data_IF_304030992301
#
_entry.id   IF_304030992301
#
_cell.length_a   1.000
_cell.length_b   1.000
_cell.length_c   1.000
_cell.angle_alpha   90.00
_cell.angle_beta   90.00
_cell.angle_gamma   90.00
#
_symmetry.space_group_name_H-M   'P 1'
#
loop_
_entity.id
_entity.type
_entity.pdbx_description
1 polymer ?
#
# COMPACT_ATOMS: atom_id res chain seq x y z
N UNK A 1 23.00 6.84 -10.50
CA UNK A 1 22.78 5.94 -8.40
C UNK A 1 22.74 4.32 -9.41
N UNK A 2 23.54 3.76 -8.83
CA UNK A 2 23.36 2.00 -9.11
C UNK A 2 22.97 1.52 -7.99
N UNK A 3 22.13 0.62 -7.98
CA UNK A 3 21.83 -0.51 -6.93
C UNK A 3 22.48 -2.07 -7.26
N UNK A 4 23.50 -2.69 -6.67
CA UNK A 4 23.96 -3.87 -7.02
C UNK A 4 23.06 -5.04 -6.07
N UNK A 5 22.43 -6.16 -6.77
CA UNK A 5 21.47 -6.68 -6.00
C UNK A 5 22.37 -8.02 -6.04
N UNK A 6 22.35 -8.51 -4.61
CA UNK A 6 23.13 -9.29 -3.75
C UNK A 6 22.81 -10.67 -3.94
N UNK A 7 22.45 -11.50 -3.05
CA UNK A 7 22.36 -13.03 -3.07
C UNK A 7 20.60 -12.94 -2.04
N UNK A 8 20.17 -14.35 -2.53
CA UNK A 8 18.56 -14.33 -2.14
C UNK A 8 18.81 -14.99 -0.84
N UNK A 9 17.27 -13.86 0.15
CA UNK A 9 17.14 -14.98 1.22
C UNK A 9 15.81 -15.40 1.16
N UNK A 10 15.39 -16.53 1.72
CA UNK A 10 13.83 -16.80 2.06
C UNK A 10 13.27 -15.18 3.21
N UNK A 11 12.76 -15.07 3.06
CA UNK A 11 11.72 -14.25 3.91
C UNK A 11 10.50 -14.96 4.71
N UNK A 12 10.24 -14.62 5.90
CA UNK A 12 8.78 -15.23 6.44
C UNK A 12 7.93 -15.10 6.03
N UNK A 13 7.66 -14.00 4.90
CA UNK A 13 6.51 -13.78 4.42
C UNK A 13 5.93 -14.57 3.48
N UNK A 14 5.86 -15.91 3.58
CA UNK A 14 5.47 -17.27 2.62
C UNK A 14 3.70 -18.08 3.18
N UNK A 15 3.39 -18.46 2.22
CA UNK A 15 2.26 -19.55 2.12
C UNK A 15 1.98 -20.10 3.32
N UNK A 16 3.42 -20.88 3.57
CA UNK A 16 3.23 -21.96 4.67
C UNK A 16 2.79 -21.43 5.66
N UNK A 17 2.90 -20.37 6.07
CA UNK A 17 1.88 -19.29 7.30
C UNK A 17 0.33 -19.50 7.05
N UNK A 18 0.09 -19.27 6.26
CA UNK A 18 -1.13 -19.81 5.86
C UNK A 18 -1.77 -17.77 5.29
N UNK A 19 -0.81 -17.21 5.52
CA UNK A 19 -0.78 -15.68 4.69
C UNK A 19 -0.78 -15.72 3.22
N UNK A 20 -1.98 -15.43 2.60
CA UNK A 20 -1.74 -14.85 1.38
C UNK A 20 -1.18 -13.88 0.87
N UNK A 21 -0.29 -13.53 0.58
CA UNK A 21 0.60 -12.40 0.26
C UNK A 21 0.43 -11.84 -1.23
N UNK A 22 -0.16 -10.66 -0.93
CA UNK A 22 -0.75 -9.59 -1.97
C UNK A 22 -0.79 -8.50 -1.84
N UNK A 23 0.57 -7.99 -1.68
CA UNK A 23 0.85 -6.20 -1.35
C UNK A 23 2.14 -6.42 -1.30
N UNK A 24 2.98 -5.23 -0.66
CA UNK A 24 4.14 -4.30 0.41
C UNK A 24 3.49 -4.81 1.64
N UNK A 25 4.91 -5.48 1.99
CA UNK A 25 5.03 -5.84 3.43
C UNK A 25 5.15 -4.59 4.44
N UNK A 26 4.42 -4.14 4.97
CA UNK A 26 4.35 -2.91 6.16
C UNK A 26 5.86 -3.51 7.09
N UNK A 27 6.64 -2.55 7.55
CA UNK A 27 7.68 -2.87 8.38
C UNK A 27 7.90 -2.08 9.52
N UNK A 28 7.66 -2.27 10.97
CA UNK A 28 8.21 -0.96 11.65
C UNK A 28 9.24 -1.55 12.56
N UNK A 29 10.07 -0.62 13.50
CA UNK A 29 11.10 -1.22 14.53
C UNK A 29 10.62 -0.25 15.58
N UNK A 30 10.18 -1.49 16.54
CA UNK A 30 9.98 -0.86 17.78
C UNK A 30 11.05 -0.24 19.08
N UNK A 31 10.37 0.34 19.62
CA UNK A 31 11.85 1.02 20.63
C UNK A 31 12.30 -0.06 21.59
N UNK A 32 12.30 -1.37 21.61
CA UNK A 32 12.71 -2.64 22.35
C UNK A 32 13.84 -3.04 21.18
N UNK A 33 13.80 -2.82 20.09
CA UNK A 33 14.46 -3.26 19.21
C UNK A 33 14.14 -4.63 18.07
N UNK A 34 12.67 -4.96 18.87
CA UNK A 34 12.16 -5.61 17.60
C UNK A 34 11.76 -5.37 16.37
N UNK A 35 12.07 -5.82 15.36
CA UNK A 35 11.59 -5.41 13.52
C UNK A 35 9.75 -6.54 13.41
N UNK A 36 8.92 -5.08 13.63
CA UNK A 36 7.36 -6.11 13.62
C UNK A 36 7.22 -5.91 11.86
N UNK A 37 6.50 -7.04 11.69
CA UNK A 37 5.90 -7.31 10.32
C UNK A 37 4.25 -7.60 10.28
N UNK A 38 3.64 -7.32 9.31
CA UNK A 38 2.17 -8.00 9.31
C UNK A 38 1.92 -7.97 7.77
N UNK A 39 1.41 -9.06 7.06
CA UNK A 39 1.06 -9.77 5.83
C UNK A 39 -0.26 -10.61 5.87
N UNK A 40 -0.98 -10.41 4.76
CA UNK A 40 -2.03 -11.12 4.35
C UNK A 40 -3.21 -10.54 3.73
N UNK A 41 -4.40 -10.73 3.55
CA UNK A 41 -5.44 -10.95 2.93
C UNK A 41 -6.41 -11.48 3.78
N UNK A 42 -7.47 -10.13 4.11
CA UNK A 42 -8.75 -10.87 4.80
C UNK A 42 -10.02 -11.95 4.27
N UNK A 43 -9.73 -12.04 2.99
CA UNK A 43 -10.63 -12.84 2.26
C UNK A 43 -9.62 -14.23 2.15
N UNK A 44 -8.70 -14.53 2.09
CA UNK A 44 -7.74 -15.14 1.20
C UNK A 44 -6.74 -15.58 2.30
N UNK A 45 -7.30 -16.37 2.90
CA UNK A 45 -6.08 -17.13 4.20
C UNK A 45 -5.85 -16.20 5.44
N UNK A 46 -5.38 -15.60 5.94
CA UNK A 46 -5.54 -14.89 7.66
C UNK A 46 -4.45 -13.52 6.76
N UNK A 47 -4.52 -12.39 7.96
CA UNK A 47 -3.42 -11.68 8.07
C UNK A 47 -3.01 -11.79 9.48
N UNK A 48 -1.40 -12.22 9.61
CA UNK A 48 -0.36 -12.33 10.14
C UNK A 48 0.78 -11.70 10.42
N UNK A 49 1.49 -11.50 12.00
CA UNK A 49 1.78 -11.03 12.69
C UNK A 49 2.99 -11.45 12.35
N UNK A 50 4.41 -11.02 11.85
CA UNK A 50 5.89 -11.33 12.18
C UNK A 50 6.40 -10.92 12.88
N UNK A 51 7.44 -11.00 13.55
CA UNK A 51 8.28 -10.46 14.31
C UNK A 51 9.95 -11.12 14.45
N UNK A 52 11.05 -10.13 14.70
CA UNK A 52 12.20 -10.79 14.84
C UNK A 52 13.60 -9.30 15.01
N UNK A 53 14.70 -9.13 14.76
CA UNK A 53 15.52 -8.14 14.66
C UNK A 53 15.76 -7.99 13.74
N UNK A 54 15.71 -8.75 12.69
CA UNK A 54 16.35 -8.80 10.80
C UNK A 54 15.29 -9.24 10.33
N UNK A 55 15.59 -8.82 8.89
CA UNK A 55 14.31 -9.66 8.07
C UNK A 55 14.80 -11.15 7.81
N UNK A 56 15.97 -11.40 8.10
CA UNK A 56 16.50 -12.56 8.31
C UNK A 56 16.29 -13.40 9.19
N UNK A 57 15.79 -13.07 10.21
CA UNK A 57 15.33 -13.46 11.56
C UNK A 57 14.46 -13.62 11.73
N UNK A 58 13.44 -12.61 11.20
CA UNK A 58 11.73 -12.59 11.11
C UNK A 58 11.16 -13.84 11.34
N UNK A 59 10.02 -14.17 12.03
CA UNK A 59 8.89 -15.43 11.66
C UNK A 59 7.81 -14.82 11.73
N UNK A 60 6.74 -15.51 11.41
CA UNK A 60 5.09 -15.50 11.85
C UNK A 60 5.57 -15.86 13.42
N UNK A 61 4.32 -15.24 13.80
CA UNK A 61 4.27 -15.09 15.29
C UNK A 61 3.06 -15.47 15.77
N UNK A 62 1.63 -15.07 14.89
CA UNK A 62 0.53 -15.46 15.56
C UNK A 62 -0.38 -14.73 14.23
N UNK A 63 -1.51 -15.29 14.05
CA UNK A 63 -2.49 -14.07 13.26
C UNK A 63 -3.27 -12.92 13.91
N UNK A 64 -3.43 -12.21 13.18
CA UNK A 64 -4.25 -10.92 13.89
C UNK A 64 -5.28 -11.18 13.26
N UNK A 65 -6.21 -10.82 14.47
CA UNK A 65 -7.35 -10.76 14.49
C UNK A 65 -8.55 -9.29 14.47
N UNK A 66 -9.44 -9.11 13.79
CA UNK A 66 -10.06 -8.29 13.71
C UNK A 66 -10.78 -8.59 14.60
N UNK A 67 -11.56 -7.28 14.75
CA UNK A 67 -13.19 -7.93 16.09
C UNK A 67 -14.07 -6.60 15.19
N UNK A 68 -13.84 -6.49 13.72
CA UNK A 68 -14.53 -5.69 12.88
C UNK A 68 -14.58 -6.60 11.30
N UNK A 69 -15.63 -6.57 10.63
CA UNK A 69 -15.79 -6.10 9.27
C UNK A 69 -16.17 -5.15 8.32
N UNK A 70 -15.69 -5.18 7.46
CA UNK A 70 -15.47 -4.14 6.12
C UNK A 70 -17.42 -4.34 5.89
N UNK A 71 -17.63 -3.21 6.51
CA UNK A 71 -19.50 -2.72 6.02
C UNK A 71 -20.15 -3.23 7.42
N UNK A 72 -19.99 -3.41 8.53
CA UNK A 72 -20.31 -3.36 9.91
C UNK A 72 -20.94 -1.72 9.59
N UNK A 73 -22.05 -1.48 11.17
CA UNK A 73 -21.71 -0.35 11.45
C UNK A 73 -20.92 0.33 12.03
N UNK A 74 -20.63 1.69 11.36
CA UNK A 74 -19.17 2.69 11.80
C UNK A 74 -18.22 2.55 10.97
N UNK A 75 -18.19 1.25 9.73
CA UNK A 75 -16.90 1.33 8.81
C UNK A 75 -17.47 1.86 7.62
N UNK A 76 -18.17 2.23 7.12
CA UNK A 76 -19.26 2.89 6.16
C UNK A 76 -17.82 3.73 5.37
N UNK A 77 -18.00 3.64 4.14
CA UNK A 77 -17.16 4.54 3.09
C UNK A 77 -17.81 5.51 3.37
N UNK A 78 -16.65 6.81 3.52
CA UNK A 78 -17.27 8.68 3.62
C UNK A 78 -17.43 8.53 2.04
N UNK A 79 -18.94 9.49 1.81
CA UNK A 79 -18.41 10.08 0.72
C UNK A 79 -19.38 8.95 -0.53
N UNK A 80 -19.25 7.73 -0.62
CA UNK A 80 -20.23 6.39 -0.91
C UNK A 80 -21.08 6.09 -0.26
N UNK A 81 -21.95 5.76 -0.80
CA UNK A 81 -23.94 5.34 -1.00
C UNK A 81 -23.68 4.04 -1.60
N UNK A 82 -24.10 3.38 -0.87
CA UNK A 82 -24.77 1.96 -1.53
C UNK A 82 -25.76 1.64 -1.31
N UNK A 83 -26.77 1.00 -2.68
CA UNK A 83 -28.26 0.42 -2.32
C UNK A 83 -28.86 -0.07 -0.78
N UNK A 84 -30.03 0.20 -0.75
CA UNK A 84 -30.39 0.00 0.02
C UNK A 84 -30.37 -1.82 0.43
N UNK A 85 -29.97 -2.13 1.76
CA UNK A 85 -29.21 -3.66 1.66
C UNK A 85 -28.09 -3.76 1.24
N UNK A 86 -27.77 -3.31 0.76
CA UNK A 86 -26.27 -3.70 0.50
C UNK A 86 -24.75 -2.71 1.20
N UNK A 87 -24.35 -3.55 2.11
CA UNK A 87 -23.52 -3.22 2.81
C UNK A 87 -22.27 -2.70 2.24
N UNK A 88 -21.36 -1.54 2.95
CA UNK A 88 -20.38 -0.86 2.30
C UNK A 88 -19.26 -2.38 2.65
N UNK A 89 -18.00 -2.72 1.78
CA UNK A 89 -17.65 -4.20 1.85
C UNK A 89 -16.38 -4.04 1.25
N UNK A 90 -15.83 -4.76 0.99
CA UNK A 90 -14.38 -5.52 0.75
C UNK A 90 -13.63 -6.50 1.52
N UNK A 91 -12.13 -6.24 0.66
CA UNK A 91 -11.14 -7.04 1.49
C UNK A 91 -10.06 -5.72 2.27
N UNK A 92 -9.46 -6.17 3.05
CA UNK A 92 -8.11 -5.24 3.59
C UNK A 92 -7.19 -6.60 3.85
N UNK A 93 -5.94 -5.39 3.26
CA UNK A 93 -4.38 -5.70 3.24
C UNK A 93 -3.49 -4.88 3.93
N UNK A 94 -3.07 -5.10 5.07
CA UNK A 94 -2.17 -4.59 5.75
C UNK A 94 -1.11 -4.20 5.18
N UNK A 95 -0.64 -2.51 4.72
CA UNK A 95 -0.04 -2.13 3.81
C UNK A 95 1.05 -1.12 4.96
N UNK A 96 0.33 -0.61 6.22
CA UNK A 96 1.22 0.35 6.93
C UNK A 96 1.03 -0.10 8.15
N UNK A 97 2.67 -0.11 8.67
CA UNK A 97 2.45 -0.31 9.93
C UNK A 97 3.34 0.93 11.06
N UNK A 98 3.04 1.05 12.39
CA UNK A 98 3.38 2.34 13.21
C UNK A 98 3.11 1.70 14.65
N UNK A 99 4.23 1.53 15.58
CA UNK A 99 3.90 1.46 17.15
C UNK A 99 4.16 2.44 17.60
N UNK A 100 3.59 2.96 18.47
CA UNK A 100 3.34 4.52 18.93
C UNK A 100 4.52 4.32 20.08
N UNK A 101 5.85 5.08 20.66
CA UNK A 101 6.86 4.68 20.94
C UNK A 101 6.50 4.87 22.64
N UNK A 102 5.56 5.78 22.62
CA UNK A 102 5.23 6.30 24.69
C UNK A 102 4.16 5.64 24.99
N UNK A 103 2.95 4.84 23.97
CA UNK A 103 1.75 3.84 24.44
C UNK A 103 2.03 2.78 24.52
N UNK A 104 3.27 2.27 23.45
CA UNK A 104 3.30 0.91 22.89
C UNK A 104 1.94 0.55 22.36
N UNK A 105 0.99 1.22 21.53
CA UNK A 105 0.02 1.08 20.67
C UNK A 105 0.54 0.64 19.35
N UNK A 106 -0.24 -0.12 18.73
CA UNK A 106 0.18 -0.51 17.56
C UNK A 106 -0.87 -0.05 16.56
N UNK A 107 -0.69 0.79 15.43
CA UNK A 107 -1.42 1.11 14.71
C UNK A 107 -0.69 0.36 12.93
N UNK A 108 -1.92 0.06 12.39
CA UNK A 108 -2.12 -0.77 11.13
C UNK A 108 -2.63 0.20 10.11
N UNK A 109 -2.43 0.86 8.91
CA UNK A 109 -3.07 1.12 8.15
C UNK A 109 -3.35 0.05 7.31
N UNK A 110 -4.05 -0.08 6.57
CA UNK A 110 -4.90 -1.17 5.56
C UNK A 110 -5.34 -0.50 4.60
N UNK A 111 -5.02 -1.50 3.54
CA UNK A 111 -5.71 -1.18 2.21
C UNK A 111 -6.77 -1.60 1.76
N UNK A 112 -8.13 -1.19 1.22
CA UNK A 112 -9.37 -1.75 0.97
C UNK A 112 -9.90 -1.90 -0.70
N UNK A 113 -10.15 -2.98 -0.84
CA UNK A 113 -11.09 -2.76 -2.18
C UNK A 113 -12.18 -3.09 -1.76
N UNK A 114 -13.34 -2.39 -2.27
CA UNK A 114 -14.59 -2.70 -2.31
C UNK A 114 -15.34 -3.98 -2.86
N UNK A 115 -14.84 -3.97 -4.42
CA UNK A 115 -15.04 -4.91 -4.99
C UNK A 115 -14.30 -6.59 -5.39
N UNK A 116 -13.66 -6.59 -4.20
CA UNK A 116 -12.53 -7.73 -4.34
C UNK A 116 -13.72 -8.82 -3.77
N UNK A 117 -13.80 -9.88 -4.00
CA UNK A 117 -14.25 -11.11 -4.32
C UNK A 117 -14.96 -11.66 -2.53
N UNK A 118 -15.79 -10.70 -1.63
CA UNK A 118 -16.28 -11.15 -0.68
C UNK A 118 -17.69 -11.58 -0.35
N UNK A 119 -18.32 -12.02 0.76
CA UNK A 119 -19.85 -11.94 0.64
C UNK A 119 -20.22 -10.86 1.04
N UNK A 120 -21.47 -10.48 0.32
CA UNK A 120 -21.95 -8.91 -0.03
C UNK A 120 -20.86 -8.05 -0.69
N UNK A 121 -20.52 -8.85 -1.44
CA UNK A 121 -19.97 -7.29 -2.77
C UNK A 121 -20.70 -7.55 -3.61
N UNK A 122 -20.48 -6.57 -4.26
CA UNK A 122 -21.39 -5.72 -5.57
C UNK A 122 -21.16 -7.18 -6.31
N UNK A 123 -20.56 -7.82 -6.57
CA UNK A 123 -20.30 -9.46 -7.57
C UNK A 123 -21.63 -10.22 -6.87
N UNK A 124 -21.49 -10.77 -5.65
CA UNK A 124 -22.54 -11.35 -5.24
C UNK A 124 -24.19 -10.70 -5.54
N UNK A 125 -24.03 -9.39 -5.41
CA UNK A 125 -25.45 -8.87 -5.13
C UNK A 125 -25.75 -8.67 -6.61
N UNK A 126 -25.27 -8.69 -7.75
CA UNK A 126 -25.12 -8.57 -9.14
C UNK A 126 -25.16 -10.30 -9.92
N UNK A 127 -24.66 -10.65 -9.12
CA UNK A 127 -24.79 -12.25 -9.57
C UNK A 127 -23.30 -12.37 -9.94
N UNK A 128 -22.78 -13.79 -10.90
CA UNK A 128 -21.62 -13.68 -11.24
C UNK A 128 -20.85 -12.84 -11.77
N UNK A 129 -19.75 -12.43 -11.77
CA UNK A 129 -19.37 -11.25 -12.94
C UNK A 129 -17.50 -11.75 -13.20
N UNK A 130 -17.38 -11.89 -14.05
CA UNK A 130 -16.13 -13.21 -14.99
C UNK A 130 -14.30 -12.21 -14.63
N UNK A 131 -15.15 -10.58 -14.55
CA UNK A 131 -14.02 -9.23 -14.72
C UNK A 131 -13.98 -8.41 -13.27
N UNK A 132 -13.28 -7.93 -13.27
CA UNK A 132 -13.19 -7.28 -12.29
C UNK A 132 -14.00 -5.70 -12.75
N UNK A 133 -14.83 -5.65 -12.14
CA UNK A 133 -16.41 -4.45 -12.20
C UNK A 133 -15.37 -3.36 -11.86
N UNK A 134 -14.63 -2.35 -12.52
CA UNK A 134 -13.72 -1.31 -12.28
C UNK A 134 -14.59 -0.06 -11.93
N UNK A 135 -15.79 -0.45 -12.03
CA UNK A 135 -16.88 0.91 -11.39
C UNK A 135 -17.26 0.36 -10.10
N UNK A 136 -16.90 -1.09 -9.10
CA UNK A 136 -17.17 -0.77 -8.33
C UNK A 136 -15.87 -1.12 -7.57
N UNK A 137 -14.95 -1.32 -7.97
CA UNK A 137 -13.57 -1.79 -6.97
C UNK A 137 -12.69 -0.24 -6.82
N UNK A 138 -13.54 0.14 -5.59
CA UNK A 138 -13.02 1.46 -4.83
C UNK A 138 -12.10 0.98 -4.00
N UNK A 139 -10.93 2.11 -4.13
CA UNK A 139 -9.60 1.81 -2.76
C UNK A 139 -9.90 2.94 -1.95
N UNK A 140 -9.37 2.22 -0.32
CA UNK A 140 -9.56 3.11 0.50
C UNK A 140 -8.75 2.89 1.37
N UNK A 141 -7.94 4.23 2.19
CA UNK A 141 -6.98 3.14 3.21
C UNK A 141 -7.83 3.71 4.35
N UNK A 142 -7.93 2.53 5.33
CA UNK A 142 -8.64 2.37 6.85
C UNK A 142 -7.17 2.65 7.85
N UNK A 143 -7.75 2.62 8.89
CA UNK A 143 -6.79 2.89 10.32
C UNK A 143 -7.30 1.90 11.59
N UNK A 144 -6.55 1.38 11.86
CA UNK A 144 -6.93 0.19 13.01
C UNK A 144 -6.00 0.01 14.05
N UNK A 145 -6.06 -0.03 15.39
CA UNK A 145 -4.99 -0.28 16.56
C UNK A 145 -5.49 -1.47 17.56
N UNK A 146 -3.77 -1.66 17.62
CA UNK A 146 -4.25 -2.61 18.99
C UNK A 146 -3.09 -2.29 19.97
N UNK A 147 -3.81 -2.90 21.50
CA UNK A 147 -3.34 -2.33 22.33
C UNK A 147 -3.02 -3.83 22.86
N UNK A 148 -2.47 -5.05 21.96
CA UNK A 148 -2.20 -6.63 22.14
C UNK A 148 -0.55 -6.98 21.33
N UNK A 149 -0.03 -6.12 21.41
CA UNK A 149 0.83 -6.46 19.75
C UNK A 149 0.23 -6.90 19.29
N UNK A 150 -0.70 -6.41 18.55
CA UNK A 150 -1.27 -7.05 16.99
C UNK A 150 -2.28 -8.46 16.94
N UNK A 151 -2.56 -9.16 18.05
CA UNK A 151 -3.18 -10.26 18.60
C UNK A 151 -4.77 -9.87 18.04
N UNK A 152 -5.18 -8.88 18.72
CA UNK A 152 -6.73 -8.35 18.42
C UNK A 152 -6.56 -6.92 17.97
N UNK A 153 -7.28 -6.07 16.21
CA UNK A 153 -7.39 -4.92 16.10
C UNK A 153 -9.02 -4.52 15.84
N UNK A 154 -8.79 -3.45 16.24
CA UNK A 154 -10.33 -2.33 16.22
C UNK A 154 -9.93 -1.60 15.39
N UNK A 155 -11.33 -0.98 14.89
CA UNK A 155 -11.23 -0.43 13.34
C UNK A 155 -11.05 1.08 13.98
N UNK A 156 -10.42 1.93 13.70
CA UNK A 156 -10.71 3.58 14.01
C UNK A 156 -11.88 4.25 13.74
N UNK A 157 -11.10 4.44 11.67
CA UNK A 157 -11.54 5.38 10.96
C UNK A 157 -10.74 5.26 9.66
N UNK A 158 -11.56 5.71 8.61
CA UNK A 158 -10.94 5.87 7.32
C UNK A 158 -9.67 7.05 7.25
N UNK A 159 -9.04 6.95 7.08
CA UNK A 159 -7.84 8.03 6.88
C UNK A 159 -7.35 8.73 5.41
N UNK A 160 -7.91 7.74 4.51
CA UNK A 160 -7.63 8.37 2.60
C UNK A 160 -8.98 7.58 2.21
N UNK A 161 -9.59 8.55 1.19
CA UNK A 161 -10.39 8.33 0.29
C UNK A 161 -9.98 9.20 -0.90
N UNK A 162 -10.27 8.81 -2.19
CA UNK A 162 -10.80 9.28 -3.20
C UNK A 162 -11.72 10.63 -3.12
N UNK A 163 -12.15 11.25 -4.49
CA UNK A 163 -12.98 12.09 -4.74
C UNK A 163 -14.06 11.20 -4.75
N UNK A 164 -15.10 11.89 -4.04
CA UNK A 164 -16.83 10.93 -4.35
C UNK A 164 -16.63 10.57 -5.90
N UNK A 165 -17.27 9.55 -5.97
CA UNK A 165 -17.24 8.65 -6.85
C UNK A 165 -18.47 8.30 -7.42
N UNK A 166 -18.82 8.78 -8.82
CA UNK A 166 -20.68 8.44 -9.04
C UNK A 166 -20.39 7.53 -9.89
N UNK A 167 -20.95 6.03 -9.95
CA UNK A 167 -21.42 5.23 -10.70
C UNK A 167 -22.25 5.08 -11.90
N UNK A 168 -21.89 5.14 -13.09
CA UNK A 168 -23.11 5.51 -14.27
C UNK A 168 -24.39 4.02 -14.18
N UNK A 169 -25.52 4.63 -14.28
CA UNK A 169 -26.73 3.44 -14.17
C UNK A 169 -25.83 2.28 -14.80
N UNK A 170 -25.59 2.52 -15.78
CA UNK A 170 -24.91 1.98 -17.17
C UNK A 170 -24.42 0.38 -16.84
N UNK A 171 -23.28 0.82 -15.63
CA UNK A 171 -22.72 -0.26 -15.35
C UNK A 171 -22.98 -0.96 -14.15
N UNK A 172 -23.59 -0.73 -13.15
CA UNK A 172 -24.61 -0.74 -11.58
C UNK A 172 -25.87 0.02 -11.46
N UNK A 173 -26.78 -0.55 -12.62
CA UNK A 173 -27.96 0.47 -11.95
C UNK A 173 -28.17 0.75 -10.61
N UNK A 174 -28.17 -0.21 -9.68
CA UNK A 174 -28.70 -0.29 -8.14
C UNK A 174 -27.78 0.60 -7.02
N UNK A 175 -26.83 0.72 -7.72
CA UNK A 175 -25.67 0.06 -6.46
C UNK A 175 -24.92 1.67 -5.84
N UNK A 176 -24.60 2.47 -6.70
CA UNK A 176 -24.01 3.47 -6.24
C UNK A 176 -24.46 5.13 -6.26
N UNK A 177 -24.90 5.68 -5.48
CA UNK A 177 -25.14 6.98 -5.35
C UNK A 177 -24.48 7.96 -5.03
N UNK A 178 -23.10 7.98 -5.73
CA UNK A 178 -21.99 8.86 -4.83
C UNK A 178 -22.17 10.31 -5.91
N UNK A 179 -21.95 11.03 -4.72
CA UNK A 179 -21.59 12.35 -5.70
C UNK A 179 -20.16 12.44 -5.93
N UNK A 180 -20.05 13.03 -7.35
CA UNK A 180 -18.41 13.41 -7.93
C UNK A 180 -18.34 13.05 -9.53
N UNK A 181 -17.23 12.14 -9.66
CA UNK A 181 -17.26 11.48 -11.30
C UNK A 181 -18.52 11.02 -11.76
N UNK A 182 -18.64 11.98 -13.12
CA UNK A 182 -19.41 11.25 -14.24
C UNK A 182 -19.07 11.46 -15.29
N UNK A 183 -18.30 10.21 -16.04
CA UNK A 183 -17.96 10.45 -17.30
C UNK A 183 -17.47 8.63 -17.49
N UNK A 184 -16.79 8.27 -18.65
CA UNK A 184 -16.14 7.12 -18.97
C UNK A 184 -15.26 6.79 -17.61
N UNK A 185 -14.21 7.98 -17.68
CA UNK A 185 -13.15 7.76 -17.15
C UNK A 185 -13.42 7.92 -15.64
N UNK A 186 -12.66 7.17 -14.58
CA UNK A 186 -13.22 6.72 -13.42
C UNK A 186 -12.04 7.00 -12.70
N UNK A 187 -11.85 7.54 -11.21
CA UNK A 187 -10.33 7.41 -10.56
C UNK A 187 -11.12 6.67 -9.29
N UNK A 188 -10.33 5.31 -9.53
CA UNK A 188 -10.61 4.14 -8.24
C UNK A 188 -10.44 4.22 -6.94
N UNK A 189 -9.80 6.22 -6.74
CA UNK A 189 -9.16 6.04 -5.08
C UNK A 189 -8.14 5.89 -4.69
N UNK A 190 -7.82 6.06 -3.69
CA UNK A 190 -6.13 5.53 -3.34
C UNK A 190 -5.74 4.51 -2.77
N UNK A 191 -4.59 4.20 -2.94
CA UNK A 191 -4.85 2.12 -3.06
C UNK A 191 -3.16 1.79 -2.51
N UNK A 192 -3.08 1.00 -2.42
CA UNK A 192 -1.51 -0.01 -2.92
C UNK A 192 -0.39 1.24 -2.86
N UNK A 193 -0.41 1.51 -1.11
CA UNK A 193 0.47 2.16 -0.46
C UNK A 193 1.59 1.89 0.58
N UNK A 194 2.44 2.52 0.94
CA UNK A 194 3.58 2.22 1.96
C UNK A 194 3.75 3.28 2.87
N UNK A 195 4.09 3.59 3.94
CA UNK A 195 4.54 4.07 5.19
C UNK A 195 5.88 4.36 5.09
N UNK A 196 5.98 5.98 5.65
CA UNK A 196 7.28 6.65 5.14
C UNK A 196 7.59 7.13 6.48
N UNK A 197 8.64 7.35 7.18
CA UNK A 197 8.62 7.66 8.92
C UNK A 197 9.79 9.15 8.60
N UNK A 198 9.46 10.06 9.12
CA UNK A 198 10.72 10.65 9.60
C UNK A 198 10.41 11.20 11.29
N UNK A 199 11.09 12.31 11.77
CA UNK A 199 11.15 12.93 13.25
C UNK A 199 9.59 13.23 13.21
N UNK A 200 9.36 13.95 12.31
CA UNK A 200 7.57 14.19 12.85
C UNK A 200 6.53 13.69 12.13
N UNK A 201 6.47 13.47 11.22
CA UNK A 201 5.50 12.83 10.52
C UNK A 201 5.13 11.30 9.91
N UNK A 202 4.16 10.82 9.75
CA UNK A 202 4.24 9.41 9.44
C UNK A 202 3.63 10.10 7.97
N UNK A 203 3.99 9.46 6.74
CA UNK A 203 3.36 9.29 5.22
C UNK A 203 3.10 8.34 4.58
N UNK A 204 2.04 8.48 4.04
CA UNK A 204 1.41 7.42 3.15
C UNK A 204 1.61 8.22 1.51
N UNK A 205 2.41 7.08 0.88
CA UNK A 205 2.95 6.73 -0.77
C UNK A 205 1.79 6.11 -1.10
N UNK A 206 0.90 6.53 -1.98
CA UNK A 206 -0.24 5.64 -2.43
C UNK A 206 -0.58 5.73 -3.86
N UNK A 207 -0.94 4.50 -4.23
CA UNK A 207 -1.45 5.29 -5.81
C UNK A 207 -2.56 5.42 -5.56
N UNK A 208 -3.14 6.20 -7.54
CA UNK A 208 -4.29 6.48 -7.39
C UNK A 208 -4.30 6.09 -9.14
N UNK A 209 -5.70 5.22 -9.73
CA UNK A 209 -5.34 4.42 -10.57
C UNK A 209 -6.77 5.15 -10.93
N UNK A 210 -6.67 5.95 -12.71
CA UNK A 210 -7.59 6.14 -13.41
C UNK A 210 -8.47 4.93 -14.62
N UNK A 211 -9.36 4.50 -15.10
CA UNK A 211 -10.33 3.46 -15.36
C UNK A 211 -11.16 4.35 -16.63
N UNK A 212 -11.12 3.78 -17.80
CA UNK A 212 -11.65 4.01 -18.96
C UNK A 212 -12.88 2.75 -18.85
N UNK A 213 -14.04 3.12 -17.51
CA UNK A 213 -14.93 2.04 -17.04
C UNK A 213 -15.35 1.56 -18.76
N UNK A 214 -15.98 2.08 -19.99
CA UNK A 214 -16.32 1.62 -20.88
C UNK A 214 -15.83 0.65 -21.87
N UNK A 215 -14.58 0.90 -21.79
CA UNK A 215 -13.39 -0.34 -22.63
C UNK A 215 -12.88 -0.77 -21.51
N UNK A 216 -13.31 -0.83 -20.18
CA UNK A 216 -11.96 -1.44 -19.38
C UNK A 216 -10.85 -1.52 -19.11
N UNK A 217 -10.26 -0.31 -19.32
CA UNK A 217 -8.63 -0.10 -19.00
C UNK A 217 -8.28 0.59 -18.18
N UNK A 218 -7.51 0.18 -17.57
CA UNK A 218 -6.86 1.33 -16.82
C UNK A 218 -5.82 2.05 -17.84
N UNK A 219 -5.81 3.21 -17.40
CA UNK A 219 -5.21 4.40 -18.22
C UNK A 219 -3.91 4.86 -17.57
N UNK A 220 -3.90 4.98 -16.52
CA UNK A 220 -3.24 5.39 -15.58
C UNK A 220 -2.65 4.97 -14.12
N UNK A 221 -1.58 4.60 -13.90
CA UNK A 221 -1.55 4.83 -11.97
C UNK A 221 -0.70 5.60 -11.83
N UNK A 222 -0.85 6.29 -10.66
CA UNK A 222 -0.17 7.71 -10.30
C UNK A 222 0.29 7.51 -8.94
N UNK A 223 1.60 8.03 -8.42
CA UNK A 223 1.96 8.26 -7.38
C UNK A 223 1.31 9.69 -6.23
N UNK A 224 1.01 9.97 -5.17
CA UNK A 224 0.43 10.91 -4.69
C UNK A 224 1.09 10.49 -2.81
N UNK A 225 0.62 11.62 -2.52
CA UNK A 225 1.01 11.49 -0.84
C UNK A 225 0.62 12.00 0.16
N UNK A 226 0.46 11.15 0.84
CA UNK A 226 -0.12 11.93 2.39
C UNK A 226 0.16 12.28 3.76
N UNK A 227 0.29 12.78 4.61
CA UNK A 227 0.99 12.68 6.59
C UNK A 227 0.01 13.04 7.23
N UNK A 228 0.67 12.40 8.07
CA UNK A 228 -0.11 12.57 9.44
C UNK A 228 1.31 13.11 10.60
N UNK A 229 1.04 14.20 11.78
CA UNK A 229 1.66 13.68 12.99
C UNK A 229 1.85 12.76 13.30
N UNK A 230 2.86 12.51 13.52
CA UNK A 230 3.24 11.48 14.92
C UNK A 230 3.10 12.04 16.03
N UNK A 231 2.74 11.40 16.66
CA UNK A 231 2.53 11.84 18.53
C UNK A 231 2.48 10.31 19.12
N UNK A 232 3.23 10.63 20.55
CA UNK A 232 3.36 10.08 21.64
C UNK A 232 2.64 9.93 22.26
N UNK A 233 1.09 10.37 22.37
CA UNK A 233 0.03 10.16 23.35
C UNK A 233 -0.73 9.18 23.09
N UNK A 234 -0.14 8.23 21.46
CA UNK A 234 -1.31 6.71 21.52
C UNK A 234 -2.53 7.51 20.16
N UNK A 235 -2.52 8.56 20.26
CA UNK A 235 -3.58 9.17 19.05
C UNK A 235 -2.92 9.93 17.99
N UNK A 236 -3.29 9.47 16.72
CA UNK A 236 -3.15 9.94 15.50
C UNK A 236 -3.99 11.16 15.29
N UNK A 237 -3.56 11.56 14.32
CA UNK A 237 -4.29 12.85 13.93
C UNK A 237 -4.75 12.47 12.44
N UNK A 238 -5.72 13.72 11.89
CA UNK A 238 -5.87 13.56 10.38
C UNK A 238 -4.95 13.17 9.42
N UNK A 239 -5.01 12.73 8.31
CA UNK A 239 -3.85 12.89 7.27
C UNK A 239 -4.29 14.16 6.81
N UNK A 240 -3.65 14.59 6.03
CA UNK A 240 -3.58 16.12 4.78
C UNK A 240 -2.82 15.46 3.55
N UNK A 241 -3.31 15.49 2.53
CA UNK A 241 -2.94 14.97 1.13
C UNK A 241 -2.04 16.24 0.64
N UNK A 242 -1.47 16.02 -0.34
CA UNK A 242 -0.66 16.99 -0.84
C UNK A 242 -0.88 17.36 -2.15
N UNK A 243 -1.14 18.48 -2.24
CA UNK A 243 -2.28 19.40 -3.40
C UNK A 243 -1.29 20.80 -3.60
N UNK A 244 -1.54 21.20 -5.06
CA UNK A 244 -0.81 22.05 -5.46
C UNK A 244 0.08 23.28 -4.70
N UNK A 245 1.11 21.94 -3.88
CA UNK A 245 2.98 22.51 -3.21
C UNK A 245 2.31 22.72 -2.35
N UNK A 246 1.54 22.14 -1.37
CA UNK A 246 1.47 21.82 0.45
C UNK A 246 0.60 21.11 0.93
N UNK A 247 0.93 20.96 1.63
CA UNK A 247 -0.19 19.53 2.55
C UNK A 247 -0.97 20.73 3.02
N UNK A 248 -2.16 20.63 2.41
CA UNK A 248 -3.34 21.53 2.68
C UNK A 248 -4.55 20.47 3.00
N UNK A 249 -4.73 19.36 1.81
CA UNK A 249 -6.26 18.65 1.38
C UNK A 249 -6.58 17.78 2.80
N UNK A 250 -7.61 17.45 3.03
CA UNK A 250 -8.07 16.78 3.75
C UNK A 250 -8.40 15.61 3.23
N UNK A 251 -7.10 14.54 3.82
CA UNK A 251 -7.18 12.68 3.47
C UNK A 251 -8.31 12.04 2.95
N UNK A 252 -9.97 12.63 3.80
CA UNK A 252 -10.57 11.71 2.61
C UNK A 252 -11.23 12.55 2.21
N UNK A 253 -11.41 12.54 1.00
CA UNK A 253 -12.68 12.90 -0.33
C UNK A 253 -11.78 14.70 -0.76
N UNK A 254 -10.21 14.28 0.12
CA UNK A 254 -10.04 16.21 -0.43
C UNK A 254 -8.84 15.68 -1.72
N UNK A 255 -8.69 16.79 -2.51
CA UNK A 255 -8.09 16.85 -3.99
C UNK A 255 -6.07 16.59 -3.57
N UNK A 256 -5.72 15.62 -4.30
CA UNK A 256 -4.17 15.29 -4.42
C UNK A 256 -3.36 15.62 -5.53
N UNK A 257 -2.48 15.76 -5.53
CA UNK A 257 -1.22 16.39 -6.66
C UNK A 257 -0.45 15.07 -7.13
N UNK A 258 -0.41 14.40 -7.98
CA UNK A 258 0.77 13.80 -8.57
C UNK A 258 1.91 14.08 -8.01
N UNK A 259 2.78 13.46 -7.56
CA UNK A 259 4.39 13.37 -7.26
C UNK A 259 5.06 12.21 -8.62
N UNK A 260 4.51 10.98 -8.77
CA UNK A 260 5.20 10.39 -9.98
C UNK A 260 4.02 9.60 -10.88
N UNK A 261 4.27 10.17 -12.03
CA UNK A 261 3.81 9.42 -13.43
C UNK A 261 3.85 7.98 -13.28
N UNK A 262 3.04 7.67 -13.87
CA UNK A 262 2.88 5.59 -14.14
C UNK A 262 3.61 5.39 -13.28
N UNK A 263 3.70 5.52 -12.23
CA UNK A 263 3.93 4.44 -10.82
C UNK A 263 3.05 3.73 -9.61
N UNK A 264 3.50 2.91 -9.32
CA UNK A 264 2.16 1.26 -9.08
C UNK A 264 3.05 0.75 -8.21
N UNK A 265 2.26 0.91 -6.43
CA UNK A 265 3.14 -0.14 -5.32
C UNK A 265 4.37 0.62 -5.10
N UNK A 266 4.62 2.00 -4.82
CA UNK A 266 5.38 3.22 -4.46
C UNK A 266 6.47 2.45 -2.43
N UNK A 267 7.60 2.65 -2.52
CA UNK A 267 8.06 2.15 -0.94
C UNK A 267 8.84 3.53 -1.17
N UNK A 268 9.19 3.99 0.04
CA UNK A 268 10.27 5.45 0.18
C UNK A 268 11.04 4.82 1.34
N UNK A 269 12.65 4.86 0.69
CA UNK A 269 13.43 4.69 1.45
C UNK A 269 14.73 6.08 1.79
N UNK A 270 15.07 6.69 2.88
CA UNK A 270 16.22 7.75 3.08
C UNK A 270 17.54 6.78 3.13
N UNK A 271 18.11 7.18 2.09
CA UNK A 271 19.42 6.82 2.33
C UNK A 271 20.77 8.16 2.72
N UNK A 272 20.88 7.89 4.31
CA UNK A 272 21.31 8.69 4.88
C UNK A 272 22.71 9.04 4.60
N UNK A 273 23.50 7.90 4.39
CA UNK A 273 24.92 8.84 3.85
C UNK A 273 25.32 9.15 2.55
N UNK A 274 24.00 9.46 1.67
CA UNK A 274 23.94 10.28 0.92
C UNK A 274 23.30 11.91 0.80
N UNK A 275 22.29 11.62 2.01
CA UNK A 275 21.47 12.72 2.51
C UNK A 275 20.27 12.97 0.85
N UNK A 276 19.60 11.52 0.66
CA UNK A 276 18.57 11.40 -0.59
C UNK A 276 17.51 10.70 -0.18
N UNK A 277 16.36 10.75 -0.57
CA UNK A 277 15.44 9.72 -0.58
C UNK A 277 15.64 8.87 -2.24
N UNK A 278 15.05 7.80 -1.78
CA UNK A 278 14.97 6.99 -2.80
C UNK A 278 13.66 6.14 -2.89
N UNK A 279 13.04 6.42 -3.55
CA UNK A 279 11.30 5.27 -4.16
C UNK A 279 11.43 4.84 -5.34
N UNK A 280 10.98 3.33 -4.54
CA UNK A 280 11.44 2.23 -5.67
C UNK A 280 10.08 1.98 -5.62
N UNK A 281 9.72 1.90 -7.14
CA UNK A 281 7.87 1.15 -7.72
C UNK A 281 7.91 0.27 -8.70
N UNK A 282 6.52 0.31 -9.22
CA UNK A 282 6.53 -0.87 -10.94
C UNK A 282 6.27 0.65 -11.26
N UNK A 283 7.36 0.47 -12.30
CA UNK A 283 6.24 1.04 -13.96
C UNK A 283 5.28 0.58 -14.37
N UNK A 284 4.28 1.61 -14.83
CA UNK A 284 3.48 0.98 -15.26
C UNK A 284 3.25 1.78 -16.92
N UNK A 285 4.16 0.74 -17.65
CA UNK A 285 4.16 1.28 -19.25
C UNK A 285 3.76 -0.21 -19.93
N UNK A 286 2.87 -0.25 -20.68
CA UNK A 286 2.31 -0.99 -21.49
C UNK A 286 3.31 -1.41 -22.38
N UNK A 287 4.26 -0.30 -23.11
CA UNK A 287 5.00 -0.60 -24.39
C UNK A 287 6.30 -1.37 -23.87
N UNK A 288 6.78 -1.31 -22.39
CA UNK A 288 7.70 -2.16 -22.01
C UNK A 288 6.98 -3.86 -21.59
N UNK A 289 6.00 -3.93 -21.17
CA UNK A 289 5.38 -5.14 -20.99
C UNK A 289 5.20 -6.07 -22.18
N UNK A 290 5.01 -5.15 -23.36
CA UNK A 290 4.94 -5.91 -24.99
C UNK A 290 5.84 -6.27 -25.45
N UNK A 291 6.97 -5.44 -24.98
CA UNK A 291 8.49 -5.30 -25.98
C UNK A 291 9.27 -6.64 -25.23
N UNK A 292 9.09 -6.56 -23.97
CA UNK A 292 9.50 -7.59 -22.80
C UNK A 292 8.99 -8.92 -22.44
N UNK A 293 8.23 -8.95 -22.90
CA UNK A 293 6.94 -9.73 -22.13
C UNK A 293 6.72 -10.05 -20.34
N UNK A 294 7.07 -8.60 -19.71
CA UNK A 294 7.11 -8.35 -18.62
C UNK A 294 5.89 -7.58 -17.60
N UNK A 295 5.36 -7.99 -17.05
CA UNK A 295 4.14 -7.70 -16.73
C UNK A 295 4.19 -6.47 -16.33
N UNK A 296 5.57 -6.45 -15.47
CA UNK A 296 5.46 -5.37 -14.58
C UNK A 296 7.68 -5.74 -14.40
N UNK A 297 8.08 -3.91 -13.79
CA UNK A 297 9.26 -4.07 -13.14
C UNK A 297 9.52 -3.13 -12.22
N UNK A 298 10.52 -3.39 -11.69
CA UNK A 298 11.45 -2.61 -10.44
C UNK A 298 11.95 -1.06 -11.18
N UNK A 299 11.31 -0.03 -10.71
CA UNK A 299 12.14 1.39 -11.12
C UNK A 299 12.78 1.77 -9.76
N UNK A 300 13.82 2.90 -10.17
CA UNK A 300 14.10 3.70 -8.90
C UNK A 300 14.09 4.83 -8.88
N UNK A 301 13.86 6.26 -8.43
CA UNK A 301 14.01 7.43 -8.34
C UNK A 301 14.72 7.74 -7.30
N UNK A 302 15.34 9.14 -7.87
CA UNK A 302 15.87 10.09 -6.55
C UNK A 302 14.91 11.03 -6.30
N UNK A 303 15.02 11.20 -5.17
CA UNK A 303 14.54 12.82 -4.14
C UNK A 303 14.87 13.25 -4.08
N UNK A 304 14.65 15.17 -4.27
CA UNK A 304 15.30 15.54 -3.73
C UNK A 304 14.51 16.08 -2.03
N UNK A 305 13.23 15.57 -2.27
CA UNK A 305 12.40 15.77 -0.98
C UNK A 305 11.06 14.75 -1.12
N UNK A 306 10.35 14.61 -0.29
CA UNK A 306 9.47 13.60 -0.83
C UNK A 306 8.90 13.90 -1.88
N UNK A 307 8.70 14.98 -2.05
CA UNK A 307 7.54 15.22 -3.02
C UNK A 307 7.84 16.32 -4.54
N UNK A 308 9.19 15.83 -4.96
CA UNK A 308 10.01 16.15 -6.25
C UNK A 308 10.79 14.96 -6.22
N UNK A 309 10.46 13.95 -7.07
CA UNK A 309 11.40 13.15 -7.86
C UNK A 309 12.03 13.33 -9.39
N UNK A 310 13.37 12.71 -9.40
CA UNK A 310 13.95 12.57 -10.54
C UNK A 310 13.18 11.34 -11.29
N UNK A 311 13.90 11.31 -12.40
CA UNK A 311 13.86 10.59 -13.74
C UNK A 311 13.96 8.62 -13.29
N UNK A 312 12.96 7.61 -12.58
CA UNK A 312 13.14 6.38 -13.12
C UNK A 312 14.30 5.50 -13.69
N UNK A 313 14.49 5.13 -13.12
CA UNK A 313 15.92 4.30 -13.02
C UNK A 313 15.42 2.78 -13.19
N UNK A 314 15.32 1.65 -14.26
CA UNK A 314 15.07 0.40 -13.92
C UNK A 314 16.22 -0.59 -13.31
N UNK A 315 15.79 -1.18 -12.65
CA UNK A 315 16.49 -2.28 -12.00
C UNK A 315 16.95 -2.96 -12.59
N UNK A 316 18.06 -3.72 -12.81
CA UNK A 316 18.58 -5.05 -13.12
C UNK A 316 19.19 -5.75 -12.52
N UNK A 317 19.42 -7.19 -12.86
CA UNK A 317 20.39 -7.72 -12.45
C UNK A 317 21.43 -7.88 -12.39
N UNK A 318 22.56 -9.16 -12.09
CA UNK A 318 23.73 -9.12 -12.37
C UNK A 318 23.85 -9.22 -13.99
N UNK A 319 23.24 -10.07 -14.56
CA UNK A 319 22.97 -10.83 -15.82
C UNK A 319 22.37 -9.60 -17.00
N UNK A 320 22.05 -8.24 -16.58
CA UNK A 320 21.39 -7.13 -17.25
C UNK A 320 19.77 -7.16 -17.23
N UNK A 321 18.96 -8.69 -16.61
CA UNK A 321 18.07 -8.87 -16.95
C UNK A 321 17.13 -7.67 -16.33
N UNK A 322 15.87 -7.14 -16.70
CA UNK A 322 14.92 -6.16 -15.32
C UNK A 322 14.62 -7.15 -14.23
N UNK A 323 14.77 -6.36 -13.36
CA UNK A 323 14.37 -7.11 -11.86
C UNK A 323 13.67 -6.06 -11.36
N UNK A 324 12.64 -7.40 -10.42
CA UNK A 324 11.59 -6.72 -9.84
C UNK A 324 10.51 -8.16 -10.21
N UNK A 325 9.12 -7.88 -9.40
CA UNK A 325 7.86 -8.53 -9.63
C UNK A 325 6.83 -7.32 -9.19
N UNK A 326 5.67 -7.98 -9.19
CA UNK A 326 4.75 -7.29 -8.64
C UNK A 326 4.53 -6.75 -7.83
N UNK A 327 5.01 -6.85 -6.66
CA UNK A 327 5.12 -6.16 -5.71
C UNK A 327 6.68 -6.14 -4.93
N UNK A 328 7.13 -5.03 -5.26
CA UNK A 328 8.38 -4.79 -4.71
C UNK A 328 8.29 -3.89 -3.67
N UNK A 329 10.03 -4.04 -2.27
CA UNK A 329 10.15 -2.59 -1.66
C UNK A 329 11.73 -2.85 -1.47
N UNK A 330 12.39 -1.32 -1.43
CA UNK A 330 13.34 -1.78 -1.01
C UNK A 330 13.36 -1.14 0.46
N UNK A 331 14.26 -2.01 1.57
CA UNK A 331 13.79 -1.45 3.15
C UNK A 331 15.56 -1.20 3.84
N UNK A 332 15.41 -0.82 4.46
CA UNK A 332 16.90 -0.88 5.29
C UNK A 332 17.32 -2.42 5.57
N UNK A 333 18.52 -2.88 5.52
CA UNK A 333 19.42 -4.12 5.91
C UNK A 333 20.25 -3.95 7.09
N UNK A 334 20.10 -2.60 7.71
CA UNK A 334 20.18 -2.29 9.15
C UNK A 334 19.57 -3.04 10.47
N UNK A 335 20.16 -3.28 11.40
CA UNK A 335 19.68 -3.88 12.88
C UNK A 335 19.34 -2.95 13.52
N UNK A 336 19.22 -1.48 13.09
CA UNK A 336 19.31 -0.22 13.90
C UNK A 336 18.67 0.46 13.52
N UNK A 337 17.69 1.68 13.86
CA UNK A 337 16.75 2.17 12.99
C UNK A 337 15.90 1.54 11.97
N UNK A 338 15.10 2.45 11.36
CA UNK A 338 13.34 1.97 10.85
C UNK A 338 14.08 1.70 9.64
N UNK A 339 12.74 0.59 9.11
CA UNK A 339 12.99 0.00 7.92
C UNK A 339 12.86 0.89 6.59
N UNK A 340 12.71 2.22 7.07
CA UNK A 340 12.57 3.29 5.97
C UNK A 340 13.76 3.85 5.82
N UNK A 341 14.75 4.00 6.78
CA UNK A 341 16.32 4.49 6.55
C UNK A 341 17.12 3.63 6.21
N UNK A 342 18.18 3.94 5.70
CA UNK A 342 19.49 2.78 5.34
C UNK A 342 20.63 4.02 5.18
N UNK A 343 21.75 3.22 5.24
CA UNK A 343 23.31 3.37 5.22
C UNK A 343 24.17 2.90 4.42
N UNK A 344 23.38 2.68 3.11
CA UNK A 344 24.19 2.43 2.17
C UNK A 344 23.62 1.33 1.85
N UNK A 345 23.29 0.28 2.96
CA UNK A 345 23.13 -1.32 2.52
C UNK A 345 20.89 -1.35 2.78
N UNK A 346 21.23 -2.24 1.63
CA UNK A 346 19.46 -2.54 1.53
C UNK A 346 19.08 -4.27 1.36
N UNK A 347 17.44 -4.25 1.67
CA UNK A 347 17.37 -5.22 1.55
C UNK A 347 16.30 -4.87 0.26
N UNK A 348 15.93 -6.03 -0.67
CA UNK A 348 15.16 -5.66 -2.19
C UNK A 348 13.96 -6.53 -1.52
N UNK A 349 12.49 -6.69 -1.59
CA UNK A 349 11.67 -7.70 -1.18
C UNK A 349 11.39 -7.60 -2.66
N UNK A 350 10.75 -8.85 -2.85
CA UNK A 350 9.56 -8.92 -4.51
C UNK A 350 9.16 -10.36 -4.42
N UNK A 351 7.89 -9.89 -4.99
CA UNK A 351 6.93 -11.04 -4.56
C UNK A 351 5.97 -10.83 -5.61
N UNK A 352 5.03 -11.81 -5.93
CA UNK A 352 3.68 -11.98 -6.63
C UNK A 352 2.38 -12.58 -6.00
N UNK A 353 1.29 -12.09 -6.03
CA UNK A 353 -0.21 -12.55 -5.35
C UNK A 353 0.13 -13.89 -5.27
N UNK A 354 -0.48 -14.37 -4.14
CA UNK A 354 0.08 -15.93 -3.41
C UNK A 354 1.25 -16.50 -3.68
N UNK A 355 2.25 -15.91 -4.02
CA UNK A 355 3.67 -16.62 -3.57
C UNK A 355 4.25 -15.89 -2.74
N UNK A 356 5.63 -16.77 -2.53
CA UNK A 356 6.67 -16.55 -1.42
C UNK A 356 6.95 -14.94 -1.39
N UNK A 357 7.43 -14.19 -0.29
CA UNK A 357 8.35 -13.02 -0.75
C UNK A 357 9.91 -13.41 -1.11
N UNK A 358 10.36 -13.04 -1.75
CA UNK A 358 11.92 -13.18 -2.13
C UNK A 358 12.60 -11.85 -0.95
N UNK A 359 13.74 -12.45 -0.50
CA UNK A 359 14.57 -10.52 -0.50
C UNK A 359 15.75 -11.05 -0.91
N UNK A 360 16.36 -10.06 -1.15
CA UNK A 360 17.69 -9.56 -1.78
C UNK A 360 18.44 -9.21 -0.97
N UNK A 361 19.93 -9.49 -0.40
CA UNK A 361 20.69 -8.35 -0.20
C UNK A 361 21.18 -7.28 -1.51
N UNK A 362 21.26 -6.57 -1.21
CA UNK A 362 21.38 -5.13 -2.00
C UNK A 362 22.77 -3.81 -1.50
N UNK A 363 22.95 -3.17 -2.41
CA UNK A 363 24.17 -2.16 -2.12
C UNK A 363 24.01 -0.99 -2.75
N UNK A 364 23.53 0.29 -2.51
CA UNK A 364 23.55 1.35 -3.22
C UNK A 364 24.48 1.62 -3.45
N UNK A 365 25.20 2.08 -4.66
CA UNK A 365 26.60 2.18 -5.11
C UNK A 365 26.12 3.71 -5.47
N UNK A 366 27.42 4.93 -5.86
CA UNK A 366 27.63 6.03 -6.46
C UNK A 366 26.36 7.21 -5.90
#
# INVERSE_FOLDING_TARGET
>A
MKIEIGESFKTPFANEAGVYQDGTVPLYRDVDGRLWGMSGHSHMGHIGMFCGTTLKDMRYVYEAKTDFEVGAAGTAFAGIKYPEGVLARGSIWPFGLYICPGTHRFFCYFHNETGWNGKGTAYDALGPCEQPRFDSDFRHVGMMHSDDEGRSWTFDRWVLTGEAVCFTEKYIPESINAKGQTGDVVNLGSGDFSCFFDAEFLYLFYDVIHVDVEKGEWLSCDVCVARTRLRRDGIMGDFVKYYDGSFSEAGNLGKESVIVRNGWHPRVIFDTARNRYLMCYNLFDRTLVEKFGLTEHMVVSEGKSLTEWGEPLALRDRDGHFFGNHYNAIVSADAFGQPCECVGTVCIMTGHNGTDVTGYDAEICG
#
